data_IF_796167981307
#
_entry.id   IF_796167981307
#
_cell.length_a   1.000
_cell.length_b   1.000
_cell.length_c   1.000
_cell.angle_alpha   90.00
_cell.angle_beta   90.00
_cell.angle_gamma   90.00
#
_symmetry.space_group_name_H-M   'P 1'
#
loop_
_entity.id
_entity.type
_entity.pdbx_description
1 polymer ?
#
# COMPACT_ATOMS: atom_id res chain seq x y z
N UNK A 1 11.80 0.47 -4.46
CA UNK A 1 11.04 1.09 -5.65
C UNK A 1 11.13 2.67 -6.15
N UNK A 2 10.93 2.82 -7.25
CA UNK A 2 11.35 4.30 -8.05
C UNK A 2 10.21 4.96 -8.08
N UNK A 3 10.18 6.32 -8.02
CA UNK A 3 9.51 7.67 -7.90
C UNK A 3 9.78 8.25 -9.42
N UNK A 4 9.01 8.89 -9.62
CA UNK A 4 9.23 9.65 -11.32
C UNK A 4 10.15 10.64 -10.80
N UNK A 5 10.36 11.47 -10.11
CA UNK A 5 11.61 12.56 -9.69
C UNK A 5 12.68 11.73 -8.68
N UNK A 6 13.00 10.66 -9.28
CA UNK A 6 14.05 9.88 -8.18
C UNK A 6 14.31 9.32 -7.38
N UNK A 7 12.61 9.89 -6.48
CA UNK A 7 13.03 9.00 -4.53
C UNK A 7 12.77 7.49 -5.09
N UNK A 8 13.82 7.28 -4.40
CA UNK A 8 13.71 5.64 -4.13
C UNK A 8 13.28 5.40 -2.28
N UNK A 9 12.26 4.05 -2.46
CA UNK A 9 12.08 3.41 -1.34
C UNK A 9 12.81 2.37 -0.80
N UNK A 10 13.21 2.72 0.22
CA UNK A 10 14.40 1.49 0.55
C UNK A 10 13.63 1.26 2.28
N UNK A 11 13.74 -0.28 2.17
CA UNK A 11 13.81 -0.96 3.28
C UNK A 11 15.19 -1.31 4.23
N UNK A 12 14.82 -0.72 5.18
CA UNK A 12 15.87 -1.43 6.47
C UNK A 12 15.64 -2.19 7.19
N UNK A 13 17.04 -3.10 6.71
CA UNK A 13 17.13 -4.34 7.42
C UNK A 13 18.10 -4.20 8.04
N UNK A 14 17.86 -4.48 9.95
CA UNK A 14 18.13 -3.95 10.65
C UNK A 14 19.88 -4.76 11.29
N UNK A 15 20.02 -6.36 10.63
CA UNK A 15 21.17 -6.86 9.72
C UNK A 15 21.28 -7.32 8.81
N UNK A 16 22.40 -8.02 7.94
CA UNK A 16 21.83 -8.71 6.61
C UNK A 16 21.52 -9.70 6.41
N UNK A 17 21.04 -10.45 7.43
CA UNK A 17 20.33 -11.75 7.84
C UNK A 17 18.86 -11.79 8.05
N UNK A 18 18.65 -10.30 8.48
CA UNK A 18 17.37 -10.09 8.57
C UNK A 18 16.50 -10.53 7.47
N UNK A 19 15.61 -11.21 7.56
CA UNK A 19 14.20 -11.26 6.85
C UNK A 19 13.26 -10.06 6.81
N UNK A 20 13.35 -9.42 7.52
CA UNK A 20 12.17 -7.91 7.76
C UNK A 20 12.89 -6.75 7.78
N UNK A 21 11.89 -6.01 7.41
CA UNK A 21 12.28 -4.42 7.33
C UNK A 21 12.27 -3.95 8.55
N UNK A 22 12.95 -2.84 9.95
CA UNK A 22 12.19 -2.32 10.97
C UNK A 22 11.70 -1.16 10.29
N UNK A 23 12.61 -0.67 9.40
CA UNK A 23 12.16 1.11 8.88
C UNK A 23 11.86 0.90 7.12
N UNK A 24 11.20 1.73 6.93
CA UNK A 24 11.40 2.49 5.77
C UNK A 24 12.41 4.51 5.20
N UNK A 25 12.64 4.44 4.23
CA UNK A 25 13.26 5.32 3.98
C UNK A 25 13.15 5.85 2.80
N UNK A 26 12.88 7.06 2.44
CA UNK A 26 12.34 7.78 1.13
C UNK A 26 14.11 8.52 0.99
N UNK A 27 14.71 7.77 0.11
CA UNK A 27 16.23 8.40 -0.55
C UNK A 27 15.92 9.31 -1.43
N UNK A 28 16.47 9.90 -1.76
CA UNK A 28 16.66 11.01 -2.90
C UNK A 28 18.16 12.02 -2.82
N UNK A 29 18.80 12.16 -3.96
CA UNK A 29 20.10 12.69 -3.99
C UNK A 29 21.22 13.38 -2.89
N UNK A 30 21.36 12.20 -2.68
CA UNK A 30 22.08 11.01 -1.61
C UNK A 30 21.55 11.68 0.25
N UNK A 31 20.45 12.33 0.15
CA UNK A 31 19.49 12.08 1.29
C UNK A 31 19.11 11.41 1.33
N UNK A 32 18.85 10.81 3.13
CA UNK A 32 17.74 9.47 3.40
C UNK A 32 17.16 10.05 4.26
N UNK A 33 15.37 9.90 4.19
CA UNK A 33 14.84 10.55 5.01
C UNK A 33 13.96 9.28 5.41
N UNK A 34 14.14 9.10 7.12
CA UNK A 34 12.81 7.93 7.49
C UNK A 34 11.52 8.52 7.56
N UNK A 35 10.85 7.38 7.22
CA UNK A 35 9.29 7.00 7.72
C UNK A 35 8.74 6.89 9.04
N UNK A 36 7.91 7.54 9.78
CA UNK A 36 7.56 7.44 11.29
C UNK A 36 6.44 5.57 10.80
N UNK A 37 7.12 5.09 11.70
CA UNK A 37 6.28 3.72 11.94
C UNK A 37 4.95 4.14 12.32
N UNK A 38 3.86 3.30 12.03
CA UNK A 38 3.21 3.52 13.21
C UNK A 38 3.05 3.03 15.10
N UNK A 39 2.38 2.97 15.88
CA UNK A 39 2.34 2.83 17.26
C UNK A 39 2.64 1.44 16.95
N UNK A 40 3.29 0.52 17.97
CA UNK A 40 3.72 -0.78 17.96
C UNK A 40 3.68 -1.95 16.86
N UNK A 41 4.23 -1.10 15.86
CA UNK A 41 5.44 -1.78 14.42
C UNK A 41 6.69 -2.28 14.98
N UNK A 42 6.85 -3.11 14.48
CA UNK A 42 8.23 -4.08 14.77
C UNK A 42 8.90 -4.15 13.08
N UNK A 43 8.09 -4.78 12.01
CA UNK A 43 8.38 -4.71 10.99
C UNK A 43 7.40 -4.00 9.62
N UNK A 44 8.12 -3.66 9.27
CA UNK A 44 7.36 -2.96 7.65
C UNK A 44 8.01 -2.94 6.31
N UNK A 45 6.74 -3.21 5.79
CA UNK A 45 7.30 -3.36 4.08
C UNK A 45 6.69 -2.53 3.20
N UNK A 46 7.26 -2.11 2.12
CA UNK A 46 7.25 -1.05 1.37
C UNK A 46 6.85 -1.92 0.07
N UNK A 47 5.50 -1.67 -0.38
CA UNK A 47 4.90 -1.62 -1.73
C UNK A 47 4.81 -1.25 -2.94
N UNK A 48 4.26 0.23 -2.92
CA UNK A 48 4.41 1.67 -4.06
C UNK A 48 5.28 2.49 -3.70
N UNK A 49 5.55 3.74 -4.17
CA UNK A 49 5.93 4.99 -4.06
C UNK A 49 5.53 5.54 -5.10
N UNK A 50 4.84 6.96 -5.05
CA UNK A 50 4.15 7.80 -5.24
C UNK A 50 3.81 9.24 -5.09
N UNK A 51 4.56 10.46 -5.70
CA UNK A 51 4.96 11.37 -5.58
C UNK A 51 5.39 11.50 -3.65
N UNK A 52 6.46 10.85 -3.89
CA UNK A 52 7.29 10.63 -1.78
C UNK A 52 6.14 10.19 -0.80
N UNK A 53 4.85 9.55 -1.50
CA UNK A 53 3.77 8.75 -0.61
C UNK A 53 3.77 7.65 -0.86
N UNK A 54 4.12 6.58 0.05
CA UNK A 54 4.19 5.30 0.03
C UNK A 54 2.78 4.32 0.87
N UNK A 55 2.51 3.50 0.02
CA UNK A 55 1.98 2.07 0.32
C UNK A 55 2.63 1.14 0.55
N UNK A 56 1.88 0.31 1.98
CA UNK A 56 2.91 -0.82 2.61
C UNK A 56 1.68 -1.24 3.47
N UNK A 57 2.46 -2.10 4.37
CA UNK A 57 2.36 -2.93 5.74
C UNK A 57 3.27 -3.17 6.84
N UNK A 58 2.40 -3.14 7.61
CA UNK A 58 2.70 -3.17 9.18
C UNK A 58 2.62 -4.13 10.05
N UNK A 59 3.62 -4.96 10.74
CA UNK A 59 3.46 -5.63 11.75
C UNK A 59 3.91 -5.62 12.99
N UNK A 60 2.83 -6.38 14.19
CA UNK A 60 3.49 -5.78 15.53
C UNK A 60 4.38 -7.17 15.75
N UNK A 61 4.77 -6.89 17.28
CA UNK A 61 6.11 -7.98 17.88
C UNK A 61 4.95 -9.33 17.40
N UNK A 62 4.09 -9.65 18.05
CA UNK A 62 3.53 -10.53 18.03
C UNK A 62 2.15 -10.96 17.03
N UNK A 63 2.19 -11.90 16.10
CA UNK A 63 0.93 -12.25 15.33
C UNK A 63 1.85 -11.90 14.08
N UNK A 64 1.17 -12.61 12.88
CA UNK A 64 1.20 -12.30 11.43
C UNK A 64 0.05 -11.19 10.81
N UNK A 65 -0.69 -10.57 11.31
CA UNK A 65 -1.53 -9.96 10.85
C UNK A 65 -0.97 -8.40 10.50
N UNK A 66 -0.88 -8.22 9.23
CA UNK A 66 -0.73 -7.46 8.59
C UNK A 66 -1.38 -6.04 8.56
N UNK A 67 -0.81 -4.56 8.85
CA UNK A 67 -1.88 -3.79 8.67
C UNK A 67 -1.24 -2.81 7.66
N UNK A 68 -2.57 -2.48 6.53
CA UNK A 68 -2.23 -1.49 5.52
C UNK A 68 -1.75 -0.34 5.80
N UNK A 69 -0.58 0.46 5.55
CA UNK A 69 -0.27 1.73 6.38
C UNK A 69 0.57 2.41 5.11
N UNK A 70 -0.37 3.24 4.41
CA UNK A 70 -0.08 4.07 3.36
C UNK A 70 0.61 5.25 4.72
N UNK A 71 1.67 5.99 3.56
CA UNK A 71 2.38 7.40 4.63
C UNK A 71 1.99 8.23 3.67
N UNK A 72 1.38 9.72 4.10
CA UNK A 72 1.70 10.80 3.43
C UNK A 72 3.36 11.17 3.07
N UNK A 73 2.83 12.36 1.74
CA UNK A 73 4.65 12.71 1.66
C UNK A 73 5.51 12.93 3.14
N UNK A 74 4.73 13.55 3.97
CA UNK A 74 5.57 13.95 4.99
C UNK A 74 6.23 12.54 5.42
N UNK A 75 6.04 11.56 5.62
CA UNK A 75 6.43 10.55 6.23
C UNK A 75 5.54 9.94 7.18
N UNK A 76 4.41 10.44 7.66
CA UNK A 76 3.42 10.33 8.22
C UNK A 76 2.60 9.04 8.33
N UNK A 77 2.34 7.93 9.02
CA UNK A 77 1.49 6.41 8.08
C UNK A 77 -0.08 7.57 8.91
N UNK A 78 -0.88 7.04 7.77
CA UNK A 78 -2.47 7.03 7.90
C UNK A 78 -2.97 5.83 7.92
N UNK A 79 -2.54 4.59 8.83
CA UNK A 79 -3.28 3.16 8.56
C UNK A 79 -4.81 3.45 8.45
N UNK A 80 -5.34 2.51 7.14
CA UNK A 80 -7.32 2.61 6.95
C UNK A 80 -7.63 1.68 8.14
N UNK A 81 -8.71 1.82 8.78
CA UNK A 81 -9.05 0.87 9.48
C UNK A 81 -9.94 -0.03 8.26
N UNK A 82 -9.50 -1.00 8.69
CA UNK A 82 -9.91 -2.68 8.26
C UNK A 82 -8.89 -2.77 7.17
N UNK A 83 -7.90 -2.45 7.17
CA UNK A 83 -6.82 -2.64 5.96
C UNK A 83 -5.77 -3.73 6.53
N UNK A 84 -5.87 -4.38 5.50
CA UNK A 84 -4.42 -6.10 5.95
C UNK A 84 -3.62 -5.25 5.27
N UNK A 85 -3.35 -5.22 3.74
CA UNK A 85 -2.19 -4.38 3.12
C UNK A 85 -2.33 -3.42 2.40
N UNK A 86 -1.97 -2.31 1.85
CA UNK A 86 -2.08 -1.42 0.76
C UNK A 86 -0.69 -1.84 0.15
N UNK A 87 -1.09 -2.23 -1.21
CA UNK A 87 0.17 -2.15 -2.27
C UNK A 87 0.21 -1.41 -2.95
N UNK A 88 -0.83 -0.41 -3.34
CA UNK A 88 -0.62 0.84 -4.58
C UNK A 88 -0.84 1.82 -3.64
N UNK A 89 -0.60 3.60 -4.19
CA UNK A 89 -0.66 4.66 -3.92
C UNK A 89 -0.50 5.69 -5.14
N UNK A 90 -1.85 6.37 -5.46
CA UNK A 90 -1.31 7.37 -6.71
C UNK A 90 -0.90 8.53 -5.87
N UNK A 91 -1.13 9.77 -6.34
CA UNK A 91 -0.27 11.14 -6.25
C UNK A 91 -1.15 11.55 -5.43
N UNK A 92 -2.00 11.84 -5.29
CA UNK A 92 -3.48 12.24 -4.49
C UNK A 92 -3.71 11.85 -3.25
N UNK A 93 -3.25 10.34 -2.83
CA UNK A 93 -3.08 9.58 -1.64
C UNK A 93 -4.15 8.37 -1.89
N UNK A 94 -5.15 8.26 -2.88
CA UNK A 94 -5.81 7.18 -3.23
C UNK A 94 -4.57 5.92 -2.90
N UNK A 95 -5.45 4.86 -1.98
CA UNK A 95 -4.49 3.52 -2.01
C UNK A 95 -5.70 1.92 -1.73
N UNK A 96 -4.87 1.19 -2.74
CA UNK A 96 -5.32 0.08 -2.82
C UNK A 96 -4.83 -0.79 -2.27
N UNK A 97 -6.01 -2.22 -2.02
CA UNK A 97 -5.13 -3.27 -1.29
C UNK A 97 -6.27 -4.12 -0.12
N UNK A 98 -5.74 -4.94 0.17
CA UNK A 98 -6.69 -5.94 0.71
C UNK A 98 -7.49 -5.75 2.33
N UNK A 99 -9.09 -5.81 2.10
CA UNK A 99 -9.47 -6.00 3.40
C UNK A 99 -9.59 -6.89 4.63
N UNK A 100 -9.38 -6.26 6.06
CA UNK A 100 -9.85 -6.98 7.07
C UNK A 100 -10.99 -7.87 6.46
N UNK A 101 -11.28 -8.99 7.60
CA UNK A 101 -12.52 -10.05 7.76
C UNK A 101 -13.51 -10.26 6.41
N UNK A 102 -13.07 -9.56 5.49
CA UNK A 102 -14.37 -9.59 4.11
C UNK A 102 -14.30 -9.86 3.12
N UNK A 103 -12.48 -9.99 2.84
CA UNK A 103 -12.06 -10.67 1.87
C UNK A 103 -12.03 -10.08 0.22
N UNK A 104 -12.02 -8.95 0.33
CA UNK A 104 -12.64 -8.13 -0.34
C UNK A 104 -11.28 -6.94 -0.99
N UNK A 105 -10.99 -6.83 -2.27
CA UNK A 105 -10.06 -5.72 -2.05
C UNK A 105 -10.74 -3.50 -1.70
N UNK A 106 -10.18 -3.07 -0.99
CA UNK A 106 -10.21 -1.77 -0.50
C UNK A 106 -9.97 -1.39 -1.65
N UNK A 107 -10.96 0.14 -1.61
CA UNK A 107 -10.40 1.35 -1.98
C UNK A 107 -10.19 2.37 -0.90
N UNK A 108 -8.93 3.06 -0.67
CA UNK A 108 -8.79 4.36 0.23
C UNK A 108 -8.59 5.27 0.13
N UNK A 109 -8.87 6.72 0.56
CA UNK A 109 -8.50 8.10 0.76
C UNK A 109 -7.99 7.94 2.30
N UNK A 110 -6.49 7.91 2.09
CA UNK A 110 -5.49 8.05 3.18
C UNK A 110 -6.19 7.08 4.28
N UNK A 111 -6.89 7.42 5.47
CA UNK A 111 -7.72 6.32 6.52
C UNK A 111 -8.85 5.88 6.37
N UNK A 112 -9.83 6.36 5.41
CA UNK A 112 -11.15 6.90 4.88
C UNK A 112 -11.31 5.38 4.10
N UNK A 113 -12.02 4.57 4.23
CA UNK A 113 -12.34 3.70 2.86
C UNK A 113 -13.45 4.07 2.01
N UNK A 114 -12.78 4.10 1.33
CA UNK A 114 -14.26 5.12 -0.20
C UNK A 114 -15.07 4.02 -1.11
N UNK A 115 -14.29 2.92 -0.95
CA UNK A 115 -14.86 1.10 -1.85
C UNK A 115 -14.70 0.21 -1.31
N UNK A 116 -15.50 -0.54 -1.47
CA UNK A 116 -15.54 -2.38 -1.42
C UNK A 116 -15.30 -2.65 -3.01
N UNK A 117 -14.29 -3.19 -3.01
CA UNK A 117 -14.75 -3.93 -4.64
C UNK A 117 -15.05 -5.72 -4.56
N UNK A 118 -15.99 -6.31 -4.84
CA UNK A 118 -16.64 -7.77 -3.94
C UNK A 118 -16.47 -8.47 -5.48
N UNK A 119 -16.67 -8.13 -6.58
CA UNK A 119 -16.64 -8.97 -7.53
C UNK A 119 -15.60 -9.47 -8.61
N UNK A 120 -14.30 -9.36 -7.83
CA UNK A 120 -12.75 -9.44 -8.56
C UNK A 120 -11.69 -10.17 -7.72
N UNK A 121 -10.56 -10.44 -8.64
CA UNK A 121 -10.12 -11.59 -7.83
C UNK A 121 -8.49 -10.92 -7.77
N UNK A 122 -8.17 -9.35 -8.46
CA UNK A 122 -7.21 -8.79 -7.96
C UNK A 122 -7.32 -7.38 -8.67
N UNK A 123 -6.99 -6.32 -7.42
CA UNK A 123 -6.44 -5.25 -7.85
C UNK A 123 -5.27 -4.97 -7.68
N UNK A 124 -4.69 -3.83 -8.90
CA UNK A 124 -2.98 -4.27 -8.99
C UNK A 124 -2.62 -2.50 -8.86
N UNK A 125 -3.29 -1.45 -9.36
CA UNK A 125 -2.95 -0.03 -9.66
C UNK A 125 -4.01 0.85 -9.37
N UNK A 126 -3.49 1.96 -8.71
CA UNK A 126 -4.24 2.87 -8.36
C UNK A 126 -4.10 4.04 -8.89
N UNK A 127 -4.72 4.64 -9.80
CA UNK A 127 -3.74 5.81 -10.83
C UNK A 127 -4.17 7.37 -10.39
N UNK A 128 -3.65 8.49 -10.62
CA UNK A 128 -3.78 9.67 -11.01
C UNK A 128 -4.97 10.41 -10.98
N UNK A 129 -5.62 9.42 -11.93
CA UNK A 129 -7.12 9.88 -12.12
C UNK A 129 -8.06 9.39 -11.35
N UNK A 130 -7.98 8.88 -10.21
CA UNK A 130 -8.72 7.85 -9.38
C UNK A 130 -9.49 7.01 -9.92
N UNK A 131 -8.59 6.47 -11.05
CA UNK A 131 -8.77 5.32 -11.49
C UNK A 131 -8.12 4.04 -10.66
N UNK A 132 -9.38 2.86 -10.53
CA UNK A 132 -8.42 1.88 -10.08
C UNK A 132 -8.33 0.57 -11.33
N UNK A 133 -6.89 -0.06 -11.46
CA UNK A 133 -7.06 -0.96 -12.38
C UNK A 133 -6.54 -2.61 -11.74
N UNK A 134 -6.85 -3.47 -12.38
CA UNK A 134 -6.78 -4.89 -11.67
C UNK A 134 -7.39 -5.95 -12.65
N UNK A 135 -7.80 -6.57 -11.92
CA UNK A 135 -8.17 -8.17 -13.08
C UNK A 135 -9.66 -8.87 -12.59
N UNK A 136 -10.75 -8.85 -13.65
CA UNK A 136 -11.83 -9.54 -13.27
C UNK A 136 -12.31 -11.01 -13.57
N UNK A 137 -12.73 -11.36 -12.55
CA UNK A 137 -13.54 -12.65 -13.20
C UNK A 137 -15.29 -12.69 -13.29
N UNK A 138 -15.98 -12.25 -14.60
CA UNK A 138 -17.56 -12.13 -14.86
C UNK A 138 -18.32 -13.28 -14.32
N UNK A 139 -17.40 -14.15 -13.85
CA UNK A 139 -18.41 -15.58 -13.31
C UNK A 139 -17.81 -16.80 -13.36
N UNK A 140 -17.92 -17.82 -12.11
CA UNK A 140 -17.14 -18.29 -11.38
C UNK A 140 -16.62 -19.20 -12.53
N UNK A 141 -15.09 -19.90 -13.03
CA UNK A 141 -14.67 -20.10 -13.96
C UNK A 141 -14.01 -19.55 -15.68
N UNK A 142 -14.57 -18.29 -15.21
CA UNK A 142 -14.65 -17.37 -16.67
C UNK A 142 -13.29 -17.07 -16.03
N UNK A 143 -12.10 -16.61 -17.22
CA UNK A 143 -11.30 -16.14 -17.83
C UNK A 143 -10.91 -14.69 -16.68
N UNK A 144 -9.38 -14.53 -16.08
CA UNK A 144 -9.35 -13.51 -15.70
C UNK A 144 -9.32 -12.31 -17.24
N UNK A 145 -9.94 -10.99 -16.85
CA UNK A 145 -10.09 -9.84 -17.75
C UNK A 145 -10.00 -8.60 -17.08
N UNK A 146 -8.91 -7.83 -17.61
CA UNK A 146 -7.82 -6.09 -17.29
C UNK A 146 -9.37 -5.60 -16.91
N UNK A 147 -9.28 -5.01 -15.76
CA UNK A 147 -10.85 -4.20 -15.89
C UNK A 147 -10.21 -2.94 -15.06
N UNK A 148 -10.72 -1.67 -15.24
CA UNK A 148 -10.67 -0.35 -14.92
C UNK A 148 -11.88 -0.11 -13.99
N UNK A 149 -11.87 0.38 -13.02
CA UNK A 149 -13.44 0.79 -12.57
C UNK A 149 -12.79 2.37 -12.26
N UNK A 150 -14.21 3.34 -12.02
CA UNK A 150 -13.62 4.70 -11.18
C UNK A 150 -14.84 4.92 -9.76
N UNK A 151 -14.12 4.95 -9.01
CA UNK A 151 -14.88 5.70 -7.51
C UNK A 151 -15.37 6.86 -8.18
N UNK A 152 -16.59 6.84 -7.94
CA UNK A 152 -17.82 8.44 -7.76
C UNK A 152 -18.04 8.46 -6.55
#
# INVERSE_FOLDING_TARGET
MIDQDGTVLVEHLPTRDSGSATALYLWKAGTARKLANPSGTVTVRGWDLSNGRVAGETYPASGYDGKGAPWNQDGVPSPPAGSAYAHSVNRAGQSVGWSEGTGTWGVWQFDARTAALTDQPSVDVSADNGAVAGRSVPAPSARQLPTVWHCG
#
